data_IF_378188831212
#
_entry.id   IF_378188831212
#
_cell.length_a   1.000
_cell.length_b   1.000
_cell.length_c   1.000
_cell.angle_alpha   90.00
_cell.angle_beta   90.00
_cell.angle_gamma   90.00
#
_symmetry.space_group_name_H-M   'P 1'
#
loop_
_entity.id
_entity.type
_entity.pdbx_description
1 polymer ?
#
# COMPACT_ATOMS: atom_id res chain seq x y z
N UNK A 1 0.30 13.35 -19.37
CA UNK A 1 1.42 12.68 -18.74
C UNK A 1 1.24 11.31 -18.14
N UNK A 2 1.41 10.41 -18.93
CA UNK A 2 1.72 9.16 -18.70
C UNK A 2 2.51 8.36 -18.01
N UNK A 3 3.26 8.50 -16.66
CA UNK A 3 4.32 7.47 -15.63
C UNK A 3 3.64 6.31 -15.68
N UNK A 4 4.41 5.68 -17.22
CA UNK A 4 4.80 4.02 -17.13
C UNK A 4 5.68 3.47 -15.90
N UNK A 5 5.16 3.74 -14.62
CA UNK A 5 5.85 2.97 -13.37
C UNK A 5 4.58 2.74 -12.65
N UNK A 6 4.55 1.60 -11.99
CA UNK A 6 3.47 1.16 -11.31
C UNK A 6 1.79 -0.33 -11.97
N UNK A 7 2.32 -1.16 -11.84
CA UNK A 7 1.24 -2.09 -12.23
C UNK A 7 1.06 -2.86 -10.48
N UNK A 8 -0.06 -2.74 -10.00
CA UNK A 8 -0.67 -3.61 -8.96
C UNK A 8 0.21 -4.87 -9.41
N UNK A 9 0.50 -5.72 -8.60
CA UNK A 9 0.85 -7.21 -8.86
C UNK A 9 0.14 -8.33 -8.00
N UNK A 10 -0.22 -9.18 -8.30
CA UNK A 10 -1.20 -10.32 -7.62
C UNK A 10 0.05 -11.32 -6.92
N UNK A 11 0.34 -12.57 -6.02
CA UNK A 11 0.75 -13.44 -5.36
C UNK A 11 -0.74 -14.11 -5.36
N UNK A 12 -0.21 -15.22 -5.89
CA UNK A 12 -1.86 -16.15 -5.81
C UNK A 12 -0.77 -17.73 -5.18
N UNK A 13 -2.11 -18.18 -4.48
CA UNK A 13 -1.65 -19.46 -3.45
C UNK A 13 -2.71 -20.35 -4.02
N UNK A 14 -2.32 -21.45 -4.69
CA UNK A 14 -3.23 -22.66 -5.03
C UNK A 14 -3.08 -23.30 -3.66
N UNK A 15 -4.33 -24.46 -3.83
CA UNK A 15 -3.95 -25.63 -2.40
C UNK A 15 -2.93 -26.73 -2.78
N UNK A 16 -2.29 -27.10 -4.08
CA UNK A 16 -1.19 -27.87 -4.34
C UNK A 16 -0.97 -27.66 -6.03
N UNK A 17 0.14 -28.30 -6.04
CA UNK A 17 0.51 -27.53 -7.63
C UNK A 17 -0.12 -28.44 -8.83
N UNK A 18 -1.42 -29.34 -8.69
CA UNK A 18 -1.98 -29.68 -9.91
C UNK A 18 -3.47 -29.19 -9.90
N UNK A 19 -3.67 -28.28 -8.47
CA UNK A 19 -5.10 -27.84 -8.21
C UNK A 19 -5.43 -26.66 -8.76
N UNK A 20 -6.31 -26.10 -9.39
CA UNK A 20 -7.11 -25.10 -9.83
C UNK A 20 -8.06 -24.20 -8.51
N UNK A 21 -7.51 -25.06 -7.46
CA UNK A 21 -8.19 -24.46 -6.30
C UNK A 21 -7.86 -22.81 -5.46
N UNK A 22 -8.06 -21.63 -5.77
CA UNK A 22 -7.48 -20.70 -5.36
C UNK A 22 -7.66 -20.32 -3.95
N UNK A 23 -6.64 -20.91 -2.74
CA UNK A 23 -6.32 -20.58 -1.53
C UNK A 23 -6.20 -19.34 -0.72
N UNK A 24 -5.56 -18.42 -1.24
CA UNK A 24 -5.44 -17.15 -1.14
C UNK A 24 -5.08 -16.54 -2.30
N UNK A 25 -4.74 -15.13 -2.04
CA UNK A 25 -4.03 -14.30 -3.00
C UNK A 25 -3.43 -12.90 -1.67
N UNK A 26 -2.81 -12.87 -2.64
CA UNK A 26 -2.25 -10.86 -2.02
C UNK A 26 -1.66 -9.94 -3.24
N UNK A 27 -2.51 -8.62 -3.26
CA UNK A 27 -2.15 -7.58 -4.23
C UNK A 27 -1.34 -6.63 -3.62
N UNK A 28 -0.58 -6.52 -4.38
CA UNK A 28 0.96 -5.32 -4.24
C UNK A 28 1.38 -4.94 -4.83
N UNK A 29 1.61 -3.81 -4.82
CA UNK A 29 2.85 -2.20 -5.46
C UNK A 29 3.66 -1.86 -4.59
N UNK A 30 4.67 -1.09 -6.28
CA UNK A 30 6.08 -0.29 -5.29
C UNK A 30 5.57 0.67 -5.83
N UNK A 31 5.85 2.01 -4.67
CA UNK A 31 5.72 3.54 -4.42
C UNK A 31 7.00 3.54 -4.45
N UNK A 32 7.37 5.08 -5.05
CA UNK A 32 8.36 6.00 -4.51
C UNK A 32 8.29 6.78 -3.56
N UNK A 33 8.83 6.85 -2.65
CA UNK A 33 9.37 7.94 -1.47
C UNK A 33 10.18 8.42 -1.75
N UNK A 34 9.81 10.29 -1.18
CA UNK A 34 11.22 10.75 -0.54
C UNK A 34 12.06 10.06 0.16
N UNK A 35 11.57 9.99 1.66
CA UNK A 35 11.85 9.59 2.77
C UNK A 35 12.71 8.56 2.57
N UNK A 36 12.51 7.14 2.29
CA UNK A 36 12.17 6.20 2.31
C UNK A 36 12.98 5.55 0.95
N UNK A 37 12.76 6.15 -0.20
CA UNK A 37 12.82 5.72 -1.75
C UNK A 37 11.95 4.27 -2.23
N UNK A 38 12.23 3.94 -2.80
CA UNK A 38 11.18 2.48 -3.32
C UNK A 38 10.79 1.96 -1.91
N UNK A 39 9.10 1.92 -1.87
CA UNK A 39 8.23 0.96 -0.89
C UNK A 39 7.67 0.04 -1.67
N UNK A 40 7.83 -0.54 -0.97
CA UNK A 40 6.40 -2.44 -0.97
C UNK A 40 5.23 -1.67 -0.51
N UNK A 41 4.30 -1.78 -1.20
CA UNK A 41 2.63 -1.42 -0.47
C UNK A 41 2.06 -2.97 -0.68
N UNK A 42 1.51 -3.49 0.44
CA UNK A 42 0.79 -4.29 0.17
C UNK A 42 -1.01 -3.83 0.45
N UNK A 43 -1.77 -4.17 -0.67
CA UNK A 43 -2.75 -3.45 -1.04
C UNK A 43 -4.25 -4.45 -0.50
N UNK A 44 -4.01 -5.55 -0.27
CA UNK A 44 -5.39 -6.60 0.37
C UNK A 44 -4.19 -8.21 0.17
N UNK A 45 -4.89 -8.69 1.22
CA UNK A 45 -4.47 -9.70 1.18
C UNK A 45 -5.60 -11.31 1.95
N UNK A 46 -5.73 -12.46 1.26
CA UNK A 46 -6.97 -12.59 1.65
C UNK A 46 -6.48 -14.43 1.92
N UNK A 47 -6.97 -14.76 2.90
CA UNK A 47 -7.08 -16.32 3.12
C UNK A 47 -8.44 -17.35 2.83
N UNK A 48 -8.72 -17.84 2.06
CA UNK A 48 -10.19 -18.52 1.96
C UNK A 48 -10.34 -19.23 3.11
N UNK A 49 -11.20 -18.98 4.48
CA UNK A 49 -11.74 -19.19 5.21
C UNK A 49 -11.02 -21.24 5.95
N UNK A 50 -11.19 -22.14 4.51
CA UNK A 50 -11.02 -23.12 4.80
C UNK A 50 -9.78 -23.85 4.74
N UNK A 51 -8.83 -22.68 3.92
CA UNK A 51 -7.37 -22.61 3.74
C UNK A 51 -6.21 -21.99 5.25
N UNK A 52 -7.57 -21.51 6.20
CA UNK A 52 -6.87 -20.59 7.49
C UNK A 52 -5.99 -21.25 8.49
N UNK A 53 -5.64 -20.69 9.53
CA UNK A 53 -4.55 -21.21 10.32
C UNK A 53 -3.73 -22.42 10.05
N UNK A 54 -3.50 -22.81 8.70
CA UNK A 54 -2.66 -23.81 8.03
C UNK A 54 -1.14 -22.85 7.59
N UNK A 55 -0.76 -21.14 8.46
CA UNK A 55 0.74 -20.82 8.33
C UNK A 55 0.44 -20.19 6.99
N UNK A 56 -0.69 -20.07 5.76
CA UNK A 56 -0.35 -19.31 4.71
C UNK A 56 -0.32 -17.78 4.84
N UNK A 57 -0.78 -17.02 5.69
CA UNK A 57 -0.56 -15.76 6.00
C UNK A 57 1.32 -15.58 6.26
N UNK A 58 1.46 -16.65 6.97
CA UNK A 58 2.82 -16.00 7.06
C UNK A 58 4.13 -16.52 6.00
N UNK A 59 3.79 -17.95 5.17
CA UNK A 59 3.78 -18.24 3.84
C UNK A 59 3.86 -16.81 2.76
N UNK A 60 2.91 -16.22 2.61
CA UNK A 60 2.82 -14.75 1.76
C UNK A 60 3.55 -13.75 2.16
N UNK A 61 3.62 -13.51 3.71
CA UNK A 61 4.44 -12.16 3.69
C UNK A 61 6.03 -13.01 3.67
N UNK A 62 6.46 -14.10 3.87
CA UNK A 62 7.51 -14.30 3.12
C UNK A 62 8.04 -13.96 2.43
N UNK A 63 7.11 -14.62 1.48
CA UNK A 63 7.08 -14.84 -0.47
C UNK A 63 7.51 -12.61 -0.42
N UNK A 64 6.50 -11.88 -0.25
CA UNK A 64 6.47 -10.33 -0.56
C UNK A 64 7.80 -10.16 0.06
N UNK A 65 8.16 -10.55 1.58
CA UNK A 65 9.35 -10.00 2.05
C UNK A 65 10.96 -10.07 1.31
N UNK A 66 10.80 -11.28 0.23
CA UNK A 66 11.93 -11.70 -0.72
C UNK A 66 11.59 -10.86 -1.72
N UNK A 67 10.45 -10.65 -2.17
CA UNK A 67 10.34 -9.89 -2.81
C UNK A 67 10.56 -8.34 -2.83
N UNK A 68 10.48 -8.01 -1.71
CA UNK A 68 10.93 -6.58 -1.65
C UNK A 68 12.00 -6.33 -1.35
N UNK A 69 12.92 -7.60 -1.27
CA UNK A 69 14.65 -7.75 -0.77
C UNK A 69 15.08 -7.17 -2.07
N UNK A 70 14.90 -8.52 -2.94
CA UNK A 70 15.31 -8.09 -4.40
C UNK A 70 14.98 -6.56 -5.22
N UNK A 71 13.74 -6.62 -4.38
CA UNK A 71 13.17 -4.86 -5.56
C UNK A 71 14.11 -3.93 -4.48
N UNK A 72 14.77 -3.97 -3.87
CA UNK A 72 15.11 -2.73 -2.98
C UNK A 72 14.36 -1.94 -1.90
N UNK A 73 13.40 -2.48 -1.77
CA UNK A 73 12.38 -1.85 -0.75
C UNK A 73 12.94 -2.37 0.42
N UNK A 74 13.23 -1.26 1.39
CA UNK A 74 13.44 -1.48 2.81
C UNK A 74 12.34 -1.69 3.81
N UNK A 75 11.12 -1.63 3.44
CA UNK A 75 9.71 -1.97 4.06
C UNK A 75 9.06 -2.49 3.18
N UNK A 76 7.51 -2.98 3.89
CA UNK A 76 6.67 -3.70 3.75
C UNK A 76 5.75 -2.70 4.61
N UNK A 77 4.83 -2.26 3.41
CA UNK A 77 3.61 -1.42 4.37
C UNK A 77 2.45 -1.93 4.02
N UNK A 78 1.22 -1.48 4.69
CA UNK A 78 -0.24 -2.20 4.51
C UNK A 78 -0.94 -1.26 5.35
N UNK A 79 -2.07 -1.34 5.33
CA UNK A 79 -3.03 -0.40 6.00
C UNK A 79 -4.24 -1.38 6.78
N UNK A 80 -4.83 -1.56 8.14
CA UNK A 80 -6.07 -2.77 8.61
C UNK A 80 -6.72 -1.65 8.81
N UNK A 81 -8.37 -2.13 8.42
CA UNK A 81 -9.53 -1.33 8.63
C UNK A 81 -9.50 -0.88 10.46
N UNK A 82 -9.67 -0.41 11.23
CA UNK A 82 -10.14 -0.17 12.55
C UNK A 82 -10.87 -1.37 13.56
N UNK A 83 -11.74 -1.35 12.34
CA UNK A 83 -13.01 -2.42 12.40
C UNK A 83 -12.79 -3.97 12.72
N UNK A 84 -11.46 -4.17 11.89
CA UNK A 84 -10.77 -5.48 11.59
C UNK A 84 -10.87 -6.08 12.57
N UNK A 85 -10.82 -6.10 13.49
CA UNK A 85 -10.23 -6.84 15.31
C UNK A 85 -9.58 -8.36 15.07
N UNK A 86 -10.11 -9.30 14.39
CA UNK A 86 -9.50 -10.53 13.70
C UNK A 86 -7.73 -9.96 13.41
N UNK A 87 -8.02 -9.36 12.11
CA UNK A 87 -6.49 -8.72 11.53
C UNK A 87 -5.69 -7.90 12.41
N UNK A 88 -6.37 -7.44 13.29
CA UNK A 88 -5.14 -6.66 14.42
C UNK A 88 -4.71 -7.52 15.24
N UNK A 89 -5.52 -8.36 15.78
CA UNK A 89 -4.88 -9.41 16.69
C UNK A 89 -4.35 -10.29 16.13
N UNK A 90 -4.51 -11.05 14.52
CA UNK A 90 -3.23 -11.56 13.93
C UNK A 90 -1.95 -10.60 13.78
N UNK A 91 -1.86 -9.32 13.12
CA UNK A 91 -0.63 -8.69 13.15
C UNK A 91 0.36 -7.98 14.82
N UNK A 92 -0.91 -7.95 15.54
CA UNK A 92 0.12 -7.98 16.77
C UNK A 92 0.63 -8.79 17.27
N UNK A 93 0.19 -10.32 16.86
CA UNK A 93 1.31 -11.42 17.33
C UNK A 93 2.00 -11.73 16.34
N UNK A 94 1.93 -10.96 14.82
CA UNK A 94 2.64 -11.83 13.93
C UNK A 94 4.04 -11.20 13.80
N UNK A 95 5.67 -11.64 13.99
CA UNK A 95 6.61 -11.55 14.20
C UNK A 95 7.27 -10.61 13.37
N UNK A 96 8.25 -9.23 14.03
CA UNK A 96 8.29 -8.45 13.66
C UNK A 96 7.87 -7.40 12.95
N UNK A 97 6.50 -7.57 12.85
CA UNK A 97 5.53 -6.23 12.76
C UNK A 97 5.44 -5.21 13.77
N UNK A 98 5.48 -4.05 13.54
CA UNK A 98 5.04 -2.87 14.31
C UNK A 98 3.79 -1.88 13.89
N UNK A 99 2.73 -1.69 14.89
CA UNK A 99 1.61 -0.62 14.76
C UNK A 99 2.27 0.69 14.70
N UNK A 100 2.07 1.64 13.81
CA UNK A 100 2.09 2.12 13.73
C UNK A 100 1.32 4.05 14.39
N UNK A 101 0.49 3.19 14.59
CA UNK A 101 -0.44 4.73 14.83
C UNK A 101 -0.98 4.87 15.93
N UNK A 102 0.14 3.91 16.70
CA UNK A 102 0.39 4.29 18.27
C UNK A 102 1.87 4.67 19.11
N UNK A 103 2.60 5.28 17.89
CA UNK A 103 3.80 5.27 18.32
C UNK A 103 4.04 7.03 18.42
N UNK A 104 4.86 7.06 19.79
CA UNK A 104 5.20 8.21 20.18
C UNK A 104 6.10 9.00 19.08
N UNK A 105 6.25 8.73 17.92
CA UNK A 105 6.92 9.50 16.71
C UNK A 105 6.82 10.78 16.46
N UNK A 106 6.83 11.32 15.80
CA UNK A 106 6.77 12.43 14.69
C UNK A 106 6.20 11.30 13.07
N UNK A 107 6.24 10.45 13.26
CA UNK A 107 6.29 10.01 12.00
C UNK A 107 4.50 9.12 11.43
N UNK A 108 3.38 9.52 12.64
CA UNK A 108 2.26 9.47 12.05
C UNK A 108 1.37 10.22 11.06
N UNK A 109 0.57 9.37 10.21
CA UNK A 109 0.38 9.47 9.22
C UNK A 109 -1.65 9.66 9.44
N UNK A 110 -2.17 10.87 9.06
CA UNK A 110 -3.32 10.97 9.30
C UNK A 110 -3.87 10.89 7.09
N UNK A 111 -4.99 10.04 7.20
CA UNK A 111 -5.40 9.63 5.97
C UNK A 111 -6.46 10.86 5.76
N UNK A 112 -6.71 11.17 4.31
CA UNK A 112 -7.71 11.86 3.65
C UNK A 112 -8.08 11.67 2.44
N UNK A 113 -9.37 12.15 2.33
CA UNK A 113 -9.98 11.47 1.04
C UNK A 113 -10.72 12.27 0.56
N UNK A 114 -10.76 12.73 -1.18
CA UNK A 114 -11.85 13.60 -1.71
C UNK A 114 -12.69 12.34 -2.61
N UNK A 115 -14.06 12.54 -2.50
CA UNK A 115 -15.15 11.63 -3.00
C UNK A 115 -15.22 12.50 -4.68
N UNK A 116 -15.47 11.34 -5.33
CA UNK A 116 -15.96 12.23 -6.46
C UNK A 116 -16.80 13.10 -7.18
N UNK A 117 -17.86 12.73 -6.42
CA UNK A 117 -19.09 14.22 -6.34
C UNK A 117 -18.04 15.73 -5.96
N UNK A 118 -17.21 15.58 -5.05
CA UNK A 118 -16.52 16.52 -4.80
C UNK A 118 -15.30 17.08 -5.91
N UNK A 119 -14.87 16.03 -7.04
CA UNK A 119 -14.51 16.69 -8.02
C UNK A 119 -14.32 17.59 -8.90
N UNK A 120 -15.60 17.83 -9.29
CA UNK A 120 -15.26 19.05 -10.61
C UNK A 120 -16.17 20.64 -9.82
N UNK A 121 -16.49 20.74 -7.98
CA UNK A 121 -16.43 21.37 -7.69
C UNK A 121 -14.94 21.96 -7.47
N UNK A 122 -13.72 20.93 -7.10
CA UNK A 122 -12.40 21.49 -6.87
C UNK A 122 -11.87 21.56 -8.15
N UNK A 123 -12.20 21.14 -9.51
CA UNK A 123 -11.67 21.57 -10.39
C UNK A 123 -11.97 23.02 -10.82
N UNK A 124 -13.41 23.46 -10.83
CA UNK A 124 -13.99 24.41 -11.31
C UNK A 124 -13.17 25.58 -10.29
N UNK A 125 -13.07 25.37 -8.93
CA UNK A 125 -12.01 26.48 -7.97
C UNK A 125 -11.36 26.94 -8.26
N UNK A 126 -10.01 25.87 -8.71
CA UNK A 126 -8.68 25.50 -9.10
C UNK A 126 -8.47 26.55 -10.21
N UNK A 127 -9.21 26.16 -11.15
CA UNK A 127 -9.27 27.33 -12.49
C UNK A 127 -9.97 28.45 -12.77
N UNK A 128 -10.48 28.90 -11.25
CA UNK A 128 -10.81 30.12 -10.75
C UNK A 128 -9.18 31.34 -10.48
N UNK A 129 -8.52 30.55 -9.62
CA UNK A 129 -7.44 30.99 -9.26
C UNK A 129 -6.22 31.24 -10.27
N UNK A 130 -6.60 31.06 -11.50
CA UNK A 130 -5.68 31.50 -12.63
C UNK A 130 -4.47 30.72 -12.58
N UNK A 131 -3.71 29.86 -11.41
CA UNK A 131 -2.50 29.25 -11.47
C UNK A 131 -2.07 28.00 -12.74
N UNK A 132 -0.99 29.01 -13.58
CA UNK A 132 -0.36 28.25 -14.96
C UNK A 132 0.16 27.23 -14.40
N UNK A 133 -0.49 25.59 -13.93
CA UNK A 133 0.11 24.27 -13.53
C UNK A 133 1.35 24.11 -13.99
N UNK A 134 1.19 24.28 -15.51
CA UNK A 134 2.23 24.00 -16.56
C UNK A 134 3.74 24.46 -16.42
N UNK A 135 3.54 25.65 -15.96
CA UNK A 135 4.77 26.37 -15.50
C UNK A 135 5.59 25.67 -13.99
N UNK A 136 4.68 25.22 -13.15
CA UNK A 136 5.20 25.09 -12.09
C UNK A 136 5.95 23.75 -11.72
N UNK A 137 5.77 22.72 -13.22
CA UNK A 137 6.62 21.65 -13.23
C UNK A 137 7.46 21.46 -13.75
N UNK A 138 8.51 22.66 -14.00
CA UNK A 138 9.70 22.69 -14.75
C UNK A 138 11.06 23.11 -13.51
N UNK A 139 10.31 23.77 -12.18
CA UNK A 139 11.66 24.33 -11.39
C UNK A 139 11.50 23.74 -10.04
N UNK A 140 10.75 22.42 -9.99
CA UNK A 140 10.98 21.11 -8.79
C UNK A 140 11.64 20.45 -8.82
N UNK A 141 12.80 19.63 -8.84
CA UNK A 141 13.03 18.59 -8.74
C UNK A 141 13.24 17.93 -7.19
N UNK A 142 12.36 18.80 -6.16
CA UNK A 142 12.62 18.13 -4.67
C UNK A 142 10.91 18.93 -4.92
N UNK A 143 10.23 17.93 -4.57
CA UNK A 143 9.02 17.42 -4.52
C UNK A 143 9.00 17.72 -2.98
N UNK A 144 8.80 18.44 -2.17
CA UNK A 144 8.45 18.29 -0.52
C UNK A 144 6.13 17.61 -0.85
N UNK A 145 5.57 17.32 -0.53
CA UNK A 145 4.33 17.21 -0.02
C UNK A 145 4.35 18.88 0.36
N UNK A 146 4.44 19.39 -0.26
CA UNK A 146 4.16 21.44 -0.25
C UNK A 146 2.84 21.89 -0.64
N UNK A 147 1.90 22.36 0.72
CA UNK A 147 1.28 22.67 0.33
C UNK A 147 1.43 24.56 0.11
#
# INVERSE_FOLDING_TARGET
MVTRSGLAKALLIYSNEKSDELAAYALYFTLTSREFGKMFMLEDIYVKETFRRQGIGKAIFSELSKLAFVQQCPLIEWFVLRSNAKAIEFYDHFENSKNMTNNSSDEQLYWWRIEENEFAEFVNKTNELKINVAKISKQNKRMFCIL
#
